data_IF_302011109263
#
_entry.id   IF_302011109263
#
_cell.length_a   1.000
_cell.length_b   1.000
_cell.length_c   1.000
_cell.angle_alpha   90.00
_cell.angle_beta   90.00
_cell.angle_gamma   90.00
#
_symmetry.space_group_name_H-M   'P 1'
#
loop_
_entity.id
_entity.type
_entity.pdbx_description
1 polymer ?
#
# COMPACT_ATOMS: atom_id res chain seq x y z
N UNK A 1 -21.62 6.93 7.02
CA UNK A 1 -22.04 5.82 6.86
C UNK A 1 -21.47 5.80 5.66
N UNK A 2 -20.05 5.38 5.12
CA UNK A 2 -19.72 5.50 3.88
C UNK A 2 -19.94 4.14 3.04
N UNK A 3 -21.55 4.08 2.65
CA UNK A 3 -21.65 2.78 2.49
C UNK A 3 -21.18 2.23 0.75
N UNK A 4 -20.12 1.76 0.81
CA UNK A 4 -19.19 0.98 -0.32
C UNK A 4 -20.00 1.11 -1.94
N UNK A 5 -20.55 2.06 -2.68
CA UNK A 5 -21.61 2.10 -3.74
C UNK A 5 -21.10 1.45 -4.52
N UNK A 6 -22.07 0.41 -5.43
CA UNK A 6 -22.08 -0.31 -6.30
C UNK A 6 -21.32 -0.32 -7.46
N UNK A 7 -20.10 1.10 -7.21
CA UNK A 7 -18.82 1.02 -8.93
C UNK A 7 -18.00 2.00 -7.64
N UNK A 8 -17.63 1.38 -7.43
CA UNK A 8 -16.42 1.81 -6.52
C UNK A 8 -15.19 1.26 -6.38
N UNK A 9 -14.25 1.79 -6.75
CA UNK A 9 -12.52 1.35 -7.42
C UNK A 9 -11.77 1.66 -6.04
N UNK A 10 -11.20 0.76 -5.37
CA UNK A 10 -10.31 0.75 -4.21
C UNK A 10 -8.75 0.61 -4.73
N UNK A 11 -7.57 1.57 -4.47
CA UNK A 11 -6.49 1.20 -4.20
C UNK A 11 -5.61 1.29 -2.69
N UNK A 12 -4.84 0.24 -2.39
CA UNK A 12 -4.43 0.36 -1.41
C UNK A 12 -3.10 -0.03 -1.46
N UNK A 13 -2.53 0.93 -0.96
CA UNK A 13 -0.71 0.86 -1.10
C UNK A 13 0.07 0.80 -0.03
N UNK A 14 1.28 -0.03 0.42
CA UNK A 14 1.98 -0.19 1.41
C UNK A 14 3.45 0.63 0.83
N UNK A 15 2.98 1.55 1.07
CA UNK A 15 4.18 2.83 0.24
C UNK A 15 5.64 2.43 0.83
N UNK A 16 6.81 2.58 0.21
CA UNK A 16 8.24 2.47 0.36
C UNK A 16 8.67 3.21 -0.79
N UNK A 17 10.20 3.92 -0.14
CA UNK A 17 11.58 4.24 -1.05
C UNK A 17 12.10 3.29 -2.10
N UNK A 18 11.53 2.49 -2.12
CA UNK A 18 12.35 0.93 -2.78
C UNK A 18 11.40 -0.10 -3.49
N UNK A 19 10.75 -0.24 -2.52
CA UNK A 19 9.34 -1.44 -2.80
C UNK A 19 8.61 -1.10 -2.19
N UNK A 20 7.07 -0.26 -3.30
CA UNK A 20 5.76 -0.50 -2.77
C UNK A 20 4.95 -1.40 -3.50
N UNK A 21 4.08 -1.93 -2.20
CA UNK A 21 3.25 -3.15 -2.70
C UNK A 21 2.07 -2.19 -3.35
N UNK A 22 1.05 -2.81 -4.40
CA UNK A 22 -0.61 -2.16 -4.57
C UNK A 22 -1.19 -3.23 -4.46
N UNK A 23 -2.63 -3.33 -4.40
CA UNK A 23 -3.55 -3.82 -4.60
C UNK A 23 -5.04 -3.24 -4.74
N UNK A 24 -5.63 -3.73 -5.89
CA UNK A 24 -6.69 -2.70 -6.52
C UNK A 24 -7.98 -3.57 -6.27
N UNK A 25 -9.26 -3.30 -5.81
CA UNK A 25 -10.52 -3.85 -5.68
C UNK A 25 -11.44 -3.00 -7.05
N UNK A 26 -12.39 -3.61 -7.04
CA UNK A 26 -13.75 -2.88 -7.71
C UNK A 26 -14.58 -3.83 -7.29
N UNK A 27 -15.89 -2.96 -6.58
CA UNK A 27 -17.17 -3.03 -5.75
C UNK A 27 -16.93 -4.07 -4.75
N UNK A 28 -15.54 -3.87 -3.78
CA UNK A 28 -15.72 -4.57 -2.69
C UNK A 28 -14.85 -5.93 -3.05
N UNK A 29 -14.42 -6.26 -4.46
CA UNK A 29 -14.08 -7.42 -5.04
C UNK A 29 -12.40 -7.36 -5.57
N UNK A 30 -11.64 -7.99 -4.81
CA UNK A 30 -10.34 -8.23 -5.32
C UNK A 30 -10.14 -8.35 -7.01
N UNK A 31 -9.36 -7.52 -7.30
CA UNK A 31 -8.83 -7.53 -9.19
C UNK A 31 -7.45 -8.14 -9.42
N UNK A 32 -6.55 -7.10 -8.42
CA UNK A 32 -4.92 -6.92 -9.22
C UNK A 32 -4.28 -6.42 -8.17
N UNK A 33 -3.26 -7.18 -8.02
CA UNK A 33 -2.15 -6.16 -7.36
C UNK A 33 -0.77 -7.00 -7.65
N UNK A 34 0.14 -5.92 -7.19
CA UNK A 34 1.64 -6.65 -7.74
C UNK A 34 2.88 -5.00 -6.86
N UNK A 35 3.96 -5.20 -6.97
CA UNK A 35 5.07 -4.38 -6.42
C UNK A 35 5.52 -3.61 -7.33
N UNK A 36 5.99 -2.17 -7.02
CA UNK A 36 6.96 -1.39 -7.75
C UNK A 36 8.12 -2.07 -6.96
N UNK A 37 8.79 -2.29 -8.03
CA UNK A 37 10.78 -2.81 -6.75
C UNK A 37 11.68 -2.01 -7.99
N UNK A 38 11.77 -1.14 -7.14
CA UNK A 38 13.04 -0.40 -7.27
C UNK A 38 14.47 -1.13 -6.68
N UNK A 39 14.20 -1.78 -6.73
CA UNK A 39 15.73 -2.60 -5.33
C UNK A 39 16.33 -3.63 -6.72
N UNK A 40 15.49 -3.73 -7.24
CA UNK A 40 16.46 -5.30 -8.32
C UNK A 40 18.05 -5.03 -8.79
N UNK A 41 18.92 -5.72 -8.96
CA UNK A 41 20.09 -5.14 -9.61
C UNK A 41 20.46 -4.73 -11.07
N UNK A 42 19.12 -4.19 -11.62
CA UNK A 42 19.46 -3.05 -12.33
C UNK A 42 18.52 -1.83 -12.50
N UNK A 43 18.12 -1.51 -10.81
CA UNK A 43 17.88 -0.16 -9.96
C UNK A 43 18.78 0.23 -9.39
N UNK A 44 19.84 -0.86 -8.73
CA UNK A 44 20.38 -0.50 -7.81
C UNK A 44 21.73 0.26 -8.76
N UNK A 45 21.99 -0.62 -10.24
CA UNK A 45 23.21 0.17 -10.99
C UNK A 45 22.71 1.30 -11.41
N UNK A 46 21.37 1.39 -11.85
CA UNK A 46 20.89 2.89 -12.29
C UNK A 46 20.84 3.59 -11.07
N UNK A 47 20.55 3.66 -10.20
CA UNK A 47 20.74 4.64 -9.07
C UNK A 47 22.28 4.84 -8.33
N UNK A 48 22.67 3.72 -8.06
CA UNK A 48 24.30 3.68 -7.33
C UNK A 48 23.80 4.17 -6.01
N UNK A 49 24.23 5.65 -6.50
CA UNK A 49 24.29 6.48 -4.64
C UNK A 49 23.47 7.53 -4.59
N UNK A 50 22.44 7.60 -5.61
CA UNK A 50 21.37 8.40 -6.14
C UNK A 50 20.26 8.21 -5.31
N UNK A 51 20.10 8.08 -4.00
CA UNK A 51 18.86 8.21 -3.84
C UNK A 51 17.75 9.05 -3.89
N UNK A 52 17.62 9.93 -4.43
CA UNK A 52 17.14 10.93 -4.38
C UNK A 52 16.10 10.92 -5.92
N UNK A 53 17.22 10.12 -6.78
CA UNK A 53 16.65 9.85 -8.02
C UNK A 53 15.75 8.33 -8.14
N UNK A 54 16.24 7.70 -7.02
CA UNK A 54 15.03 6.72 -6.65
C UNK A 54 13.77 7.03 -6.49
N UNK A 55 13.87 7.52 -5.89
CA UNK A 55 12.51 8.42 -4.87
C UNK A 55 11.89 8.79 -6.21
N UNK A 56 12.43 9.96 -6.68
CA UNK A 56 11.93 10.59 -7.81
C UNK A 56 10.81 9.51 -9.17
N UNK A 57 11.86 8.43 -9.14
CA UNK A 57 11.32 7.49 -9.93
C UNK A 57 9.64 6.46 -8.98
N UNK A 58 10.17 6.62 -8.22
CA UNK A 58 8.76 5.76 -6.74
C UNK A 58 7.66 6.30 -6.83
N UNK A 59 8.03 7.94 -7.18
CA UNK A 59 7.05 9.14 -6.92
C UNK A 59 6.03 8.65 -8.62
N UNK A 60 6.78 8.73 -9.31
CA UNK A 60 6.50 8.59 -10.55
C UNK A 60 5.67 7.41 -11.26
N UNK A 61 6.18 6.79 -10.54
CA UNK A 61 5.41 4.97 -10.52
C UNK A 61 4.25 4.80 -9.75
N UNK A 62 4.22 5.36 -8.54
CA UNK A 62 2.94 5.11 -8.00
C UNK A 62 1.90 6.54 -8.48
N UNK A 63 2.17 7.56 -8.94
CA UNK A 63 1.47 8.58 -9.77
C UNK A 63 0.96 7.99 -10.82
N UNK A 64 1.74 7.41 -11.70
CA UNK A 64 1.56 6.15 -12.91
C UNK A 64 0.19 5.16 -12.84
N UNK A 65 0.19 4.70 -11.35
CA UNK A 65 -0.85 3.66 -10.52
C UNK A 65 -1.94 4.38 -10.72
N UNK A 66 -1.90 5.30 -9.60
CA UNK A 66 -2.98 6.36 -9.39
C UNK A 66 -3.78 6.70 -10.80
N UNK A 67 -3.29 7.14 -11.79
CA UNK A 67 -3.98 7.69 -13.28
C UNK A 67 -4.45 6.38 -13.96
N UNK A 68 -3.97 5.82 -13.96
CA UNK A 68 -4.17 3.88 -14.42
C UNK A 68 -5.44 3.91 -13.81
N UNK A 69 -5.57 3.30 -12.34
CA UNK A 69 -6.77 2.71 -11.69
C UNK A 69 -7.82 3.90 -11.65
N UNK A 70 -7.76 5.15 -11.57
CA UNK A 70 -8.38 6.25 -10.99
C UNK A 70 -9.35 5.86 -9.86
N UNK A 71 -8.82 5.24 -8.72
CA UNK A 71 -9.92 5.03 -7.57
C UNK A 71 -10.48 5.99 -7.07
N UNK A 72 -11.94 5.99 -6.73
CA UNK A 72 -12.44 6.15 -5.99
C UNK A 72 -11.79 6.59 -4.10
N UNK A 73 -11.39 5.34 -3.71
CA UNK A 73 -11.08 5.36 -2.21
C UNK A 73 -9.65 4.93 -2.95
N UNK A 74 -8.59 5.41 -1.96
CA UNK A 74 -6.95 5.11 -1.72
C UNK A 74 -7.00 4.99 -0.26
N UNK A 75 -6.64 3.50 0.22
CA UNK A 75 -6.11 3.25 1.76
C UNK A 75 -4.68 3.23 1.85
N UNK A 76 -4.13 4.10 2.19
CA UNK A 76 -2.43 3.72 2.55
C UNK A 76 -2.27 3.97 3.80
N UNK A 77 -1.15 2.81 4.39
CA UNK A 77 -0.45 2.98 5.80
C UNK A 77 0.02 3.82 6.14
N UNK A 78 -0.83 4.28 7.67
CA UNK A 78 -0.49 5.52 8.25
C UNK A 78 1.06 5.32 8.27
N UNK A 79 1.74 6.47 8.16
CA UNK A 79 3.14 6.97 8.20
C UNK A 79 3.55 6.67 9.91
N UNK A 80 4.55 5.74 10.31
CA UNK A 80 4.90 6.40 11.94
C UNK A 80 6.27 6.66 11.57
N UNK A 81 6.16 7.71 12.71
CA UNK A 81 7.54 8.73 13.03
C UNK A 81 8.94 7.64 13.21
N UNK A 82 9.41 7.21 12.35
CA UNK A 82 10.89 6.11 12.87
C UNK A 82 11.85 7.23 13.19
N UNK A 83 12.39 6.37 14.40
CA UNK A 83 13.90 7.18 14.75
C UNK A 83 14.75 7.26 13.86
N UNK A 84 14.24 6.89 12.55
CA UNK A 84 15.63 7.49 11.28
C UNK A 84 14.64 8.58 10.35
N UNK A 85 14.89 9.44 11.26
CA UNK A 85 14.79 11.01 10.75
C UNK A 85 14.68 10.77 8.82
N UNK A 86 15.51 10.19 8.36
CA UNK A 86 16.05 10.18 6.96
C UNK A 86 14.88 9.31 6.22
N UNK A 87 14.45 7.94 6.93
CA UNK A 87 13.88 7.23 5.69
C UNK A 87 12.25 7.75 6.50
N UNK A 88 11.70 8.48 7.40
CA UNK A 88 10.90 9.31 7.64
C UNK A 88 10.73 10.62 6.46
N UNK A 89 11.40 11.22 6.21
CA UNK A 89 11.30 12.26 5.02
C UNK A 89 11.62 11.92 3.85
N UNK A 90 12.17 10.64 3.22
CA UNK A 90 12.16 9.89 2.37
C UNK A 90 10.66 9.70 1.91
N UNK A 91 10.37 8.73 2.89
CA UNK A 91 9.13 7.66 3.12
C UNK A 91 7.45 8.82 2.11
N UNK A 92 7.78 10.32 3.28
CA UNK A 92 6.75 11.49 2.99
C UNK A 92 7.03 12.05 2.04
N UNK A 93 7.61 11.70 0.85
CA UNK A 93 7.80 12.53 -0.16
C UNK A 93 7.13 11.17 -1.24
N UNK A 94 7.19 10.13 -1.01
CA UNK A 94 5.78 9.04 -1.64
C UNK A 94 4.61 9.32 -1.46
N UNK A 95 4.08 9.42 -0.28
CA UNK A 95 3.03 9.51 0.74
C UNK A 95 2.05 11.29 0.05
N UNK A 96 3.00 12.12 -0.12
CA UNK A 96 3.07 13.05 -0.73
C UNK A 96 2.68 13.24 -1.99
N UNK A 97 2.58 12.41 -2.76
CA UNK A 97 2.74 12.06 -4.12
C UNK A 97 0.71 11.94 -4.16
N UNK A 98 0.81 10.40 -3.05
CA UNK A 98 -0.38 10.28 -3.14
C UNK A 98 -1.57 11.21 -2.57
N UNK A 99 -1.24 12.09 -1.81
CA UNK A 99 -1.85 12.84 -1.31
C UNK A 99 -2.01 14.48 -2.28
N UNK A 100 -1.52 14.45 -2.84
CA UNK A 100 -1.45 15.44 -4.33
C UNK A 100 -2.45 14.82 -5.07
N UNK A 101 -2.04 13.47 -5.35
CA UNK A 101 -3.32 13.03 -6.14
C UNK A 101 -4.67 12.87 -5.75
N UNK A 102 -4.79 12.80 -4.41
CA UNK A 102 -6.00 12.97 -3.51
C UNK A 102 -6.88 14.03 -3.75
N UNK A 103 -6.04 15.59 -3.34
CA UNK A 103 -6.39 16.45 -3.32
C UNK A 103 -6.77 17.34 -4.63
N UNK A 104 -6.00 16.48 -5.89
CA UNK A 104 -6.03 17.26 -7.35
C UNK A 104 -7.33 16.16 -7.95
N UNK A 105 -7.89 15.39 -6.99
CA UNK A 105 -8.90 14.51 -7.64
C UNK A 105 -10.49 14.83 -7.21
N UNK A 106 -11.04 15.28 -7.50
CA UNK A 106 -12.73 15.35 -7.19
C UNK A 106 -13.05 13.95 -6.73
N UNK A 107 -14.20 13.60 -5.85
CA UNK A 107 -14.62 12.79 -5.52
C UNK A 107 -14.05 11.23 -5.00
N UNK A 108 -12.56 11.66 -4.73
CA UNK A 108 -11.52 10.90 -4.52
C UNK A 108 -11.76 10.65 -2.94
N UNK A 109 -11.43 9.77 -2.15
CA UNK A 109 -11.33 9.53 -0.71
C UNK A 109 -10.20 9.24 -0.22
N UNK A 110 -9.56 9.59 0.74
CA UNK A 110 -8.45 9.19 1.67
C UNK A 110 -8.23 8.49 2.46
N UNK A 111 -7.78 7.81 2.73
CA UNK A 111 -7.53 6.85 4.07
C UNK A 111 -6.36 6.10 4.58
N UNK A 112 -6.00 6.49 6.13
CA UNK A 112 -4.90 6.25 6.71
C UNK A 112 -5.05 4.88 7.29
N UNK A 113 -4.24 3.94 7.51
CA UNK A 113 -5.00 2.75 8.07
C UNK A 113 -3.50 2.37 9.20
N UNK A 114 -3.27 1.98 10.26
CA UNK A 114 -2.44 1.42 11.05
C UNK A 114 -2.38 0.21 10.73
N UNK A 115 -0.74 -0.24 11.08
CA UNK A 115 -0.71 -2.14 10.52
C UNK A 115 -1.47 -2.34 11.81
N UNK A 116 -1.59 -2.17 12.99
CA UNK A 116 -1.79 -2.72 13.82
C UNK A 116 -3.63 -2.68 13.71
N UNK A 117 -4.22 -1.98 13.42
CA UNK A 117 -5.41 -1.58 13.24
C UNK A 117 -5.68 -2.73 12.10
N UNK A 118 -5.23 -2.56 10.69
CA UNK A 118 -6.04 -3.75 9.50
C UNK A 118 -5.58 -5.11 10.21
N UNK A 119 -4.55 -5.04 10.77
CA UNK A 119 -4.37 -6.81 11.27
C UNK A 119 -5.39 -7.35 12.20
N UNK A 120 -5.82 -6.63 13.22
CA UNK A 120 -6.92 -6.89 14.33
C UNK A 120 -8.00 -6.92 13.35
N UNK A 121 -8.19 -6.04 12.42
CA UNK A 121 -9.89 -6.18 11.45
C UNK A 121 -9.91 -7.03 10.65
N UNK A 122 -8.79 -7.73 10.25
CA UNK A 122 -8.63 -9.00 9.70
C UNK A 122 -8.44 -10.06 10.95
N UNK A 123 -8.63 -9.69 11.74
CA UNK A 123 -8.30 -11.06 12.62
C UNK A 123 -6.74 -12.07 13.20
N UNK A 124 -5.99 -11.44 12.37
CA UNK A 124 -4.82 -11.85 12.87
C UNK A 124 -3.88 -11.38 14.26
N UNK A 125 -3.56 -12.45 14.65
CA UNK A 125 -3.13 -12.27 16.17
C UNK A 125 -1.42 -11.87 15.55
N UNK A 126 -1.45 -10.62 16.14
CA UNK A 126 -0.59 -9.99 15.75
C UNK A 126 0.46 -9.17 16.72
N UNK A 127 -0.08 -9.53 18.25
CA UNK A 127 0.78 -9.51 19.39
C UNK A 127 1.97 -9.40 19.95
N UNK A 128 2.65 -10.17 20.61
CA UNK A 128 4.27 -9.71 20.37
C UNK A 128 5.36 -10.38 18.97
N UNK A 129 4.72 -10.43 18.51
CA UNK A 129 5.18 -11.32 17.18
C UNK A 129 6.70 -10.09 16.55
N UNK A 130 7.48 -11.04 16.08
CA UNK A 130 8.69 -10.29 15.64
C UNK A 130 7.91 -9.96 14.22
N UNK A 131 9.34 -8.95 13.13
CA UNK A 131 8.54 -8.58 12.21
C UNK A 131 8.27 -9.53 11.32
N UNK A 132 9.28 -10.53 11.37
CA UNK A 132 8.74 -11.76 10.05
C UNK A 132 7.67 -12.20 10.36
N UNK A 133 7.55 -12.63 11.76
CA UNK A 133 6.54 -13.17 11.80
C UNK A 133 4.94 -12.73 11.53
N UNK A 134 4.94 -11.16 11.20
CA UNK A 134 4.05 -10.61 10.70
C UNK A 134 3.94 -10.61 9.30
N UNK A 135 4.71 -10.58 8.92
CA UNK A 135 5.12 -10.40 7.24
C UNK A 135 4.47 -12.34 6.67
N UNK A 136 4.56 -13.20 7.54
CA UNK A 136 4.71 -14.31 7.21
C UNK A 136 2.70 -14.02 7.18
N UNK A 137 2.03 -13.91 8.04
CA UNK A 137 0.84 -14.04 8.42
C UNK A 137 0.03 -13.15 7.47
N UNK A 138 0.54 -12.17 6.92
CA UNK A 138 0.04 -11.44 5.67
C UNK A 138 -0.02 -12.62 4.55
N UNK A 139 0.95 -12.85 4.13
CA UNK A 139 1.17 -14.04 3.18
C UNK A 139 0.25 -14.96 3.19
N UNK A 140 -0.04 -15.65 4.59
CA UNK A 140 -0.78 -16.59 5.03
C UNK A 140 -2.22 -16.10 5.02
N UNK A 141 -2.57 -15.23 5.28
CA UNK A 141 -3.94 -14.91 5.19
C UNK A 141 -4.34 -14.47 3.59
N UNK A 142 -3.44 -13.74 2.66
CA UNK A 142 -3.65 -13.84 1.31
C UNK A 142 -4.16 -15.19 0.52
N UNK A 143 -2.76 -15.84 0.93
CA UNK A 143 -2.73 -17.57 0.58
C UNK A 143 -4.18 -18.64 0.36
N UNK A 144 -4.32 -18.10 2.15
CA UNK A 144 -6.20 -19.02 2.53
C UNK A 144 -7.08 -17.79 2.01
N UNK A 145 -6.88 -17.09 1.76
CA UNK A 145 -8.28 -16.28 1.33
C UNK A 145 -8.35 -15.72 -0.16
N UNK A 146 -7.69 -16.18 -0.92
CA UNK A 146 -7.74 -15.48 -2.20
C UNK A 146 -7.06 -16.55 -3.08
N UNK A 147 -5.81 -17.54 -2.42
CA UNK A 147 -5.55 -18.91 -2.99
C UNK A 147 -4.24 -18.12 -3.95
N UNK A 148 -3.84 -16.89 -3.89
CA UNK A 148 -2.48 -16.70 -4.24
C UNK A 148 -1.56 -16.94 -3.71
N UNK A 149 -0.29 -16.68 -3.67
CA UNK A 149 1.26 -16.38 -3.71
C UNK A 149 1.34 -15.40 -4.13
N UNK A 150 2.54 -14.52 -3.18
CA UNK A 150 2.56 -13.36 -3.31
C UNK A 150 3.35 -12.59 -2.21
N UNK A 151 4.46 -11.53 -2.98
CA UNK A 151 5.41 -11.22 -1.83
C UNK A 151 4.66 -10.77 -0.55
N UNK A 152 5.78 -10.35 0.26
CA UNK A 152 5.37 -9.97 1.67
C UNK A 152 4.92 -8.06 1.63
N UNK A 153 5.75 -7.11 0.72
CA UNK A 153 4.76 -5.94 0.44
C UNK A 153 3.48 -6.20 -0.30
N UNK A 154 3.77 -6.91 -1.27
CA UNK A 154 1.78 -6.76 -2.03
C UNK A 154 1.16 -7.44 -0.90
N UNK A 155 1.59 -8.47 -0.06
CA UNK A 155 0.34 -9.16 0.54
C UNK A 155 0.16 -8.00 1.70
N UNK A 156 0.44 -7.17 2.22
CA UNK A 156 0.60 -6.26 3.17
C UNK A 156 -0.81 -5.01 2.63
N UNK A 157 -0.35 -4.68 1.31
CA UNK A 157 -1.37 -4.18 0.83
C UNK A 157 -2.72 -4.57 -0.04
N UNK A 158 -2.73 -6.04 -0.09
CA UNK A 158 -3.71 -6.64 -0.26
C UNK A 158 -4.91 -6.55 1.18
N UNK A 159 -4.00 -7.15 2.11
CA UNK A 159 -4.64 -6.87 3.34
C UNK A 159 -5.24 -5.65 4.09
N UNK A 160 -4.32 -4.23 3.87
CA UNK A 160 -5.39 -3.22 3.86
C UNK A 160 -6.21 -2.94 3.31
N UNK A 161 -6.29 -3.30 2.13
CA UNK A 161 -7.32 -3.08 0.58
C UNK A 161 -8.52 -3.83 1.97
N UNK A 162 -8.50 -5.17 1.96
CA UNK A 162 -9.44 -6.44 2.55
C UNK A 162 -9.74 -5.64 3.87
N UNK A 163 -9.02 -5.12 4.42
CA UNK A 163 -9.28 -4.76 6.50
C UNK A 163 -10.22 -3.50 5.91
N UNK A 164 -10.03 -2.24 4.97
CA UNK A 164 -10.77 -1.58 4.79
C UNK A 164 -11.85 -1.73 4.36
N UNK A 165 -12.43 -2.88 3.08
CA UNK A 165 -13.66 -3.08 3.00
C UNK A 165 -14.25 -3.58 3.79
N UNK A 166 -13.54 -4.71 4.65
CA UNK A 166 -14.84 -5.15 5.91
C UNK A 166 -15.05 -4.87 7.04
N UNK A 167 -14.39 -2.99 7.42
CA UNK A 167 -14.54 -2.17 8.16
C UNK A 167 -15.92 -1.18 7.77
N UNK A 168 -16.21 -1.19 6.24
CA UNK A 168 -17.51 -0.14 5.73
C UNK A 168 -18.29 -0.99 5.13
N UNK A 169 -18.41 -2.45 4.74
CA UNK A 169 -19.21 -3.29 4.95
C UNK A 169 -20.21 -3.99 5.48
#
# INVERSE_FOLDING_TARGET
MLIIAQKCKLLSLDTSSSKSGWAYFENAKYKKSGVIDLDTKECKKKYKDNSDRRIEDMCLAVWNLLQKYKPDIIVIEKLNVSRNMNATRVLSKVIGTVYTYYILTDDCSYFEIQPTQWRSQLGMQSGKKKRDELKQLSIEYVKNTLGKDVTDDESDSICQGLAYIKMFT
#
